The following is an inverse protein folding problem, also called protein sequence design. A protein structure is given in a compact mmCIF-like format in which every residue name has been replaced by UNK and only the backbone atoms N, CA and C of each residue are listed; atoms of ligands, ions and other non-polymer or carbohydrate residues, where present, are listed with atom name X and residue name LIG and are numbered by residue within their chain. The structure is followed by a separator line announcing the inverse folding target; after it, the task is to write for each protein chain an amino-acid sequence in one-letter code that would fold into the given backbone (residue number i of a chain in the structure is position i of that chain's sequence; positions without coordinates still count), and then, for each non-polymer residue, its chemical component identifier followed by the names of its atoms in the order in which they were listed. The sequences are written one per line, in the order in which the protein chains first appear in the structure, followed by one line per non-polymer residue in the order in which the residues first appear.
data_IF_285060012668
#
_entry.id   IF_285060012668
#
_cell.length_a   1.000
_cell.length_b   1.000
_cell.length_c   1.000
_cell.angle_alpha   90.00
_cell.angle_beta   90.00
_cell.angle_gamma   90.00
#
_symmetry.space_group_name_H-M   'P 1'
#
loop_
_entity.id
_entity.type
_entity.pdbx_description
1 polymer ?
#
# COMPACT_ATOMS: atom_id res chain seq x y z
N UNK A 1 22.47 -1.78 -89.90
CA UNK A 1 21.78 -2.97 -88.67
C UNK A 1 22.61 -2.77 -87.35
N UNK A 2 22.08 -2.48 -85.95
CA UNK A 2 22.27 -1.91 -84.85
C UNK A 2 22.65 -3.61 -84.08
N UNK A 3 23.41 -3.56 -83.05
CA UNK A 3 23.92 -4.39 -82.71
C UNK A 3 23.27 -4.30 -80.73
N UNK A 4 23.28 -5.22 -79.76
CA UNK A 4 23.27 -5.78 -78.50
C UNK A 4 21.76 -5.47 -77.94
N UNK A 5 21.37 -5.94 -76.98
CA UNK A 5 21.86 -6.89 -75.73
C UNK A 5 21.07 -7.54 -75.12
N UNK A 6 21.25 -8.58 -75.01
CA UNK A 6 21.29 -9.58 -74.25
C UNK A 6 20.20 -9.08 -72.39
N UNK A 7 19.30 -9.77 -72.02
CA UNK A 7 18.51 -9.07 -70.68
C UNK A 7 18.84 -10.50 -69.74
N UNK A 8 19.53 -10.13 -69.01
CA UNK A 8 20.01 -11.22 -68.19
C UNK A 8 18.98 -10.19 -66.82
N UNK A 9 17.70 -11.43 -66.36
CA UNK A 9 16.72 -11.12 -65.39
C UNK A 9 17.74 -11.68 -63.50
N UNK A 10 17.82 -10.48 -63.05
CA UNK A 10 18.54 -10.83 -61.85
C UNK A 10 16.82 -11.18 -60.83
N UNK A 11 17.31 -12.07 -60.26
CA UNK A 11 15.96 -12.54 -59.41
C UNK A 11 16.15 -12.54 -58.33
N UNK A 12 15.81 -11.13 -57.73
CA UNK A 12 16.16 -10.72 -56.10
C UNK A 12 14.67 -11.47 -55.12
N UNK A 13 15.38 -12.76 -54.83
CA UNK A 13 14.52 -13.33 -53.37
C UNK A 13 14.80 -12.53 -52.33
N UNK A 14 13.84 -12.04 -51.77
CA UNK A 14 13.02 -10.91 -51.25
C UNK A 14 12.84 -12.14 -50.21
N UNK A 15 13.47 -12.29 -49.20
CA UNK A 15 13.48 -13.61 -47.80
C UNK A 15 12.32 -12.10 -46.99
N UNK A 16 11.18 -12.09 -46.89
CA UNK A 16 10.51 -11.76 -45.90
C UNK A 16 10.59 -12.84 -44.93
N UNK A 17 11.51 -12.14 -43.88
CA UNK A 17 11.84 -13.03 -42.40
C UNK A 17 10.82 -11.59 -41.96
N UNK A 18 9.59 -12.65 -41.58
CA UNK A 18 8.32 -12.15 -40.84
C UNK A 18 8.93 -11.66 -39.50
N UNK A 19 10.25 -10.63 -39.36
CA UNK A 19 10.25 -10.14 -37.94
C UNK A 19 8.76 -9.74 -37.30
N UNK A 20 9.05 -10.60 -36.14
CA UNK A 20 7.77 -10.28 -35.49
C UNK A 20 8.04 -9.37 -34.35
N UNK A 21 8.01 -7.75 -34.32
CA UNK A 21 8.12 -6.81 -33.88
C UNK A 21 8.21 -7.23 -32.43
N UNK A 22 9.48 -6.90 -31.48
CA UNK A 22 9.86 -6.66 -30.04
C UNK A 22 8.09 -6.53 -29.39
N UNK A 23 8.21 -7.64 -28.26
CA UNK A 23 7.05 -7.05 -27.20
C UNK A 23 7.24 -7.18 -26.25
N UNK A 24 7.10 -6.08 -25.40
CA UNK A 24 7.04 -5.69 -23.57
C UNK A 24 5.89 -6.19 -23.33
N UNK A 25 5.18 -6.77 -22.30
CA UNK A 25 4.83 -7.10 -21.50
C UNK A 25 4.45 -7.03 -19.88
N UNK A 26 3.72 -6.09 -19.13
CA UNK A 26 3.67 -6.27 -17.75
C UNK A 26 2.11 -6.16 -17.47
N UNK A 27 2.20 -7.17 -16.21
CA UNK A 27 0.43 -7.30 -16.04
C UNK A 27 0.26 -7.22 -14.35
N UNK A 28 -0.55 -7.12 -14.21
CA UNK A 28 -1.25 -6.75 -12.93
C UNK A 28 -2.57 -7.41 -12.48
N UNK A 29 -2.70 -7.66 -10.93
CA UNK A 29 -3.99 -8.25 -10.74
C UNK A 29 -4.82 -6.81 -10.94
N UNK A 30 -5.49 -6.38 -12.26
CA UNK A 30 -6.64 -5.67 -12.96
C UNK A 30 -7.67 -5.22 -12.23
N UNK A 31 -7.78 -6.88 -12.94
CA UNK A 31 -9.53 -7.09 -12.69
C UNK A 31 -10.13 -7.12 -11.04
N UNK A 32 -9.19 -7.59 -9.95
CA UNK A 32 -9.25 -7.63 -8.78
C UNK A 32 -9.66 -8.79 -8.34
N UNK A 33 -9.43 -10.12 -9.06
CA UNK A 33 -9.48 -11.39 -8.48
C UNK A 33 -8.60 -12.21 -7.87
N UNK A 34 -7.37 -11.27 -7.07
CA UNK A 34 -6.31 -11.66 -6.70
C UNK A 34 -5.33 -11.88 -6.80
N UNK A 35 -5.15 -12.62 -8.42
CA UNK A 35 -4.11 -13.28 -9.36
C UNK A 35 -3.67 -12.49 -10.46
N UNK A 36 -2.49 -12.21 -10.65
CA UNK A 36 -2.29 -12.03 -12.14
C UNK A 36 -2.48 -12.79 -13.36
N UNK A 37 -3.55 -12.98 -14.26
CA UNK A 37 -3.61 -13.48 -15.16
C UNK A 37 -2.58 -13.17 -16.57
N UNK A 38 -1.21 -14.39 -16.49
CA UNK A 38 -0.05 -14.53 -17.89
C UNK A 38 -0.82 -15.45 -18.72
N UNK A 39 -1.42 -15.80 -18.45
CA UNK A 39 -2.18 -16.78 -19.17
C UNK A 39 -3.12 -16.73 -20.34
N UNK A 40 -4.18 -16.10 -19.71
CA UNK A 40 -5.12 -15.02 -20.68
C UNK A 40 -5.08 -13.81 -21.39
N UNK A 41 -6.08 -13.40 -20.61
CA UNK A 41 -6.42 -12.03 -21.19
C UNK A 41 -6.93 -10.98 -20.09
N UNK A 42 -7.44 -11.56 -18.81
CA UNK A 42 -8.08 -11.02 -18.11
C UNK A 42 -7.98 -9.47 -17.38
N UNK A 43 -6.24 -9.83 -17.63
CA UNK A 43 -5.62 -8.23 -16.88
C UNK A 43 -4.78 -7.39 -18.14
N UNK A 44 -5.31 -8.28 -18.96
CA UNK A 44 -4.78 -7.31 -20.70
C UNK A 44 -5.45 -5.70 -20.90
N UNK A 45 -6.48 -6.34 -20.84
CA UNK A 45 -7.41 -4.57 -21.15
C UNK A 45 -7.18 -4.02 -20.52
N UNK A 46 -7.25 -2.57 -20.76
CA UNK A 46 -6.97 -1.08 -19.96
C UNK A 46 -6.29 -1.08 -18.63
N UNK A 47 -5.17 -2.20 -18.71
CA UNK A 47 -4.51 -2.11 -17.67
C UNK A 47 -3.50 -0.67 -17.52
N UNK A 48 -3.30 0.02 -18.44
CA UNK A 48 -2.49 1.46 -17.78
C UNK A 48 -3.83 2.52 -17.69
N UNK A 49 -4.90 2.33 -17.54
CA UNK A 49 -5.22 3.07 -16.47
C UNK A 49 -6.21 2.44 -15.48
N UNK A 50 -6.23 3.19 -14.52
CA UNK A 50 -6.61 2.94 -13.27
C UNK A 50 -8.10 3.92 -12.96
N UNK A 51 -9.43 3.35 -12.67
CA UNK A 51 -11.04 3.63 -12.62
C UNK A 51 -10.87 2.78 -11.22
N UNK A 52 -12.28 3.19 -10.42
CA UNK A 52 -13.20 2.85 -9.64
C UNK A 52 -13.35 1.14 -9.87
N UNK A 53 -13.91 0.80 -10.93
CA UNK A 53 -13.92 -0.51 -11.26
C UNK A 53 -13.10 -1.50 -11.36
N UNK A 54 -11.69 -1.42 -12.20
CA UNK A 54 -10.64 -1.81 -12.57
C UNK A 54 -9.12 -1.05 -12.26
N UNK A 55 -8.29 -1.70 -12.16
CA UNK A 55 -6.70 -0.95 -11.92
C UNK A 55 -6.27 -2.08 -10.73
N UNK A 56 -5.00 -2.52 -10.63
CA UNK A 56 -4.29 -2.81 -9.49
C UNK A 56 -4.17 -2.08 -8.09
N UNK A 57 -4.59 -2.79 -7.06
CA UNK A 57 -4.17 -1.69 -5.80
C UNK A 57 -3.24 -2.36 -5.40
N UNK A 58 -2.43 -1.35 -4.46
CA UNK A 58 -1.04 -1.72 -3.75
C UNK A 58 -1.49 -1.79 -2.43
N UNK A 59 -0.78 -2.18 -1.28
CA UNK A 59 -0.76 -1.51 0.35
C UNK A 59 0.99 -0.64 0.14
N UNK A 60 0.33 0.15 0.93
CA UNK A 60 1.75 0.92 1.83
C UNK A 60 2.13 -0.26 3.06
N UNK A 61 3.17 -0.03 2.98
CA UNK A 61 4.01 -1.67 3.82
C UNK A 61 4.46 -0.56 5.04
N UNK A 62 3.21 0.08 5.40
CA UNK A 62 3.70 0.56 7.16
C UNK A 62 3.36 0.25 8.37
N UNK A 63 3.81 -1.52 8.10
CA UNK A 63 4.20 -2.06 9.27
C UNK A 63 5.62 -2.02 10.11
N UNK A 64 5.58 -2.75 10.74
CA UNK A 64 6.71 -2.72 11.81
C UNK A 64 7.70 -4.15 11.92
N UNK A 65 8.03 -4.68 10.87
CA UNK A 65 8.79 -6.48 11.08
C UNK A 65 9.82 -6.25 12.18
N UNK A 66 9.48 -7.23 13.25
CA UNK A 66 10.89 -7.60 14.71
C UNK A 66 10.39 -6.38 15.26
N UNK A 67 9.16 -5.18 15.25
CA UNK A 67 9.69 -3.95 16.32
C UNK A 67 10.61 -2.80 15.88
N UNK A 68 11.53 -2.91 14.84
CA UNK A 68 12.26 -1.92 14.81
C UNK A 68 12.36 -0.58 14.64
N UNK A 69 11.50 0.06 14.06
CA UNK A 69 11.05 1.08 14.86
C UNK A 69 10.74 1.56 15.90
N UNK A 70 9.40 0.70 15.97
CA UNK A 70 8.82 0.73 18.00
C UNK A 70 9.91 0.91 19.20
N UNK A 71 10.77 -0.12 18.73
CA UNK A 71 12.17 -0.25 19.93
C UNK A 71 12.27 1.11 20.45
N UNK A 72 12.55 1.68 19.36
CA UNK A 72 13.32 3.09 19.22
C UNK A 72 13.06 3.97 19.78
N UNK A 73 11.33 4.22 20.51
CA UNK A 73 10.65 5.25 20.57
C UNK A 73 11.06 5.19 22.10
N UNK A 74 11.20 6.50 22.93
CA UNK A 74 11.32 5.78 24.35
C UNK A 74 9.95 5.94 25.25
N UNK A 75 9.94 5.00 26.17
CA UNK A 75 8.71 4.81 27.03
C UNK A 75 8.49 5.95 27.71
N UNK A 76 9.07 6.91 28.10
CA UNK A 76 8.30 7.67 28.57
C UNK A 76 7.80 8.94 27.42
N UNK A 77 5.88 9.40 27.75
CA UNK A 77 5.10 9.86 26.74
C UNK A 77 5.78 11.82 26.86
N UNK A 78 6.54 12.08 28.27
CA UNK A 78 7.15 13.30 28.14
C UNK A 78 8.01 13.62 27.41
N UNK A 79 8.73 12.84 26.81
CA UNK A 79 9.76 12.80 26.41
C UNK A 79 9.95 14.35 24.75
N UNK A 80 10.74 15.33 25.53
CA UNK A 80 10.51 16.54 24.27
C UNK A 80 11.42 16.47 23.17
N UNK A 81 12.13 15.33 23.24
CA UNK A 81 12.89 14.67 22.19
C UNK A 81 12.68 14.24 21.07
N UNK A 82 11.02 13.72 20.81
CA UNK A 82 10.48 12.68 20.12
C UNK A 82 10.30 14.17 18.93
N UNK A 83 10.63 13.55 17.67
CA UNK A 83 10.23 14.67 17.10
C UNK A 83 8.81 14.59 16.16
N UNK A 84 7.73 15.30 16.78
CA UNK A 84 6.50 14.47 16.28
C UNK A 84 6.38 14.44 14.56
N UNK A 85 6.41 15.12 13.64
CA UNK A 85 6.52 14.78 12.15
C UNK A 85 6.91 13.61 11.93
N UNK A 86 8.32 12.59 12.49
CA UNK A 86 8.45 11.71 12.05
C UNK A 86 7.89 10.36 12.36
N UNK A 87 6.94 10.32 13.10
CA UNK A 87 6.93 9.10 14.09
C UNK A 87 6.43 8.19 12.93
N UNK A 88 5.80 8.54 11.55
CA UNK A 88 5.27 7.11 11.08
C UNK A 88 6.01 7.30 9.68
N UNK A 89 7.21 7.35 9.79
CA UNK A 89 8.17 7.61 8.57
C UNK A 89 9.05 6.46 8.70
N UNK A 90 8.93 5.72 10.03
CA UNK A 90 9.93 4.64 10.37
C UNK A 90 9.32 3.47 10.53
N UNK A 91 9.25 3.04 9.57
CA UNK A 91 8.34 1.55 9.13
C UNK A 91 8.82 0.40 8.23
N UNK A 92 8.13 -0.78 7.33
CA UNK A 92 8.35 -1.66 6.82
C UNK A 92 9.12 -1.21 5.51
N UNK A 93 8.43 0.27 4.85
CA UNK A 93 8.67 0.50 4.02
C UNK A 93 9.82 1.55 4.15
N UNK A 94 10.69 1.69 4.85
CA UNK A 94 11.67 2.52 4.83
C UNK A 94 13.07 2.30 4.03
N UNK A 95 13.57 2.56 3.26
CA UNK A 95 14.74 2.28 2.82
C UNK A 95 14.46 1.52 1.36
N UNK A 96 14.88 0.86 1.40
CA UNK A 96 14.89 -0.33 0.36
C UNK A 96 15.28 -2.00 0.21
N UNK A 97 15.12 -2.45 1.65
CA UNK A 97 15.15 -3.79 1.92
C UNK A 97 13.67 -3.71 1.83
N UNK A 98 12.83 -4.94 1.19
CA UNK A 98 12.21 -5.84 1.45
C UNK A 98 11.68 -6.42 2.82
N UNK A 99 10.99 -6.09 3.84
CA UNK A 99 10.82 -6.62 5.23
C UNK A 99 9.61 -7.45 5.29
N UNK A 100 8.28 -7.31 4.80
CA UNK A 100 6.88 -7.79 4.76
C UNK A 100 6.30 -8.59 3.60
N UNK A 101 6.81 -9.22 2.76
CA UNK A 101 6.56 -9.70 1.77
C UNK A 101 5.00 -9.97 1.90
N UNK A 102 4.27 -10.20 2.46
CA UNK A 102 3.04 -10.31 2.39
C UNK A 102 2.30 -9.48 2.00
N UNK A 103 2.51 -7.90 1.80
CA UNK A 103 1.84 -7.20 1.84
C UNK A 103 2.49 -6.74 0.06
N UNK A 104 2.94 -6.96 -0.70
CA UNK A 104 3.53 -6.94 -1.76
C UNK A 104 2.35 -6.87 -2.84
N UNK A 105 1.85 -6.62 -3.79
CA UNK A 105 0.75 -6.68 -5.10
C UNK A 105 1.77 -7.43 -5.84
N UNK A 106 1.31 -8.51 -6.37
CA UNK A 106 1.71 -9.02 -7.78
C UNK A 106 2.16 -8.04 -9.29
N UNK A 107 3.32 -8.01 -9.57
CA UNK A 107 3.04 -7.78 -11.04
C UNK A 107 3.90 -8.74 -11.43
N UNK A 108 3.81 -9.12 -13.28
CA UNK A 108 4.07 -10.27 -14.32
C UNK A 108 4.82 -9.36 -15.26
N UNK A 109 6.00 -10.07 -15.96
CA UNK A 109 5.88 -9.47 -17.30
C UNK A 109 5.68 -11.01 -18.49
N UNK A 110 5.27 -10.76 -19.18
CA UNK A 110 5.46 -12.20 -20.21
C UNK A 110 7.07 -12.61 -20.58
N UNK A 111 7.81 -14.38 -20.50
CA UNK A 111 8.79 -13.90 -21.33
C UNK A 111 8.80 -13.93 -22.70
N UNK A 112 9.83 -13.18 -22.90
CA UNK A 112 9.95 -12.93 -24.68
C UNK A 112 11.24 -13.46 -25.62
N UNK A 113 10.35 -14.37 -26.21
CA UNK A 113 11.50 -15.18 -26.96
C UNK A 113 12.18 -14.45 -27.77
N UNK A 114 13.47 -15.02 -28.13
CA UNK A 114 14.69 -14.76 -29.24
C UNK A 114 14.97 -13.06 -29.05
N UNK A 115 15.08 -13.10 -27.81
CA UNK A 115 16.40 -11.42 -27.55
C UNK A 115 17.30 -11.46 -27.91
N UNK A 116 18.30 -11.08 -28.55
CA UNK A 116 19.82 -10.63 -28.45
C UNK A 116 20.37 -11.13 -27.55
N UNK A 117 21.67 -11.45 -27.27
CA UNK A 117 22.67 -11.61 -26.04
C UNK A 117 22.14 -9.95 -25.09
N UNK A 118 22.54 -9.04 -26.21
CA UNK A 118 22.60 -7.42 -25.45
C UNK A 118 21.40 -6.70 -25.62
N UNK A 119 20.24 -7.68 -25.48
CA UNK A 119 19.24 -6.84 -25.15
C UNK A 119 18.87 -6.52 -23.92
N UNK A 120 18.45 -5.70 -23.49
CA UNK A 120 18.20 -5.30 -22.01
C UNK A 120 16.73 -4.90 -21.35
N UNK A 121 16.61 -4.51 -20.36
CA UNK A 121 15.11 -4.08 -20.07
C UNK A 121 15.46 -3.30 -18.59
N UNK A 122 14.49 -2.62 -18.66
CA UNK A 122 14.31 -1.54 -17.21
C UNK A 122 12.83 -1.79 -16.97
N UNK A 123 12.72 -1.23 -15.68
CA UNK A 123 11.20 -0.86 -14.67
C UNK A 123 11.41 0.54 -14.17
N UNK A 124 10.59 1.31 -14.39
CA UNK A 124 10.33 3.00 -14.28
C UNK A 124 8.93 2.96 -13.63
N UNK A 125 8.69 3.60 -12.64
CA UNK A 125 7.26 4.68 -12.07
C UNK A 125 7.75 5.88 -12.34
N UNK A 126 6.63 6.15 -13.53
CA UNK A 126 6.22 7.70 -13.47
C UNK A 126 6.02 8.53 -12.48
N UNK A 127 6.47 9.98 -12.72
CA UNK A 127 6.33 11.02 -11.97
C UNK A 127 7.56 10.95 -10.55
N UNK A 128 7.78 12.25 -10.40
CA UNK A 128 8.82 12.23 -9.13
C UNK A 128 7.96 11.82 -7.39
N UNK A 129 6.69 11.82 -7.75
CA UNK A 129 5.99 11.69 -6.29
C UNK A 129 5.43 10.19 -6.31
N UNK A 130 5.45 10.03 -7.57
CA UNK A 130 4.89 7.78 -7.46
C UNK A 130 6.19 7.51 -7.10
N UNK A 131 7.54 7.61 -8.05
CA UNK A 131 8.42 7.37 -7.63
C UNK A 131 8.85 7.75 -6.71
N UNK A 132 8.93 8.23 -5.58
CA UNK A 132 9.73 8.62 -4.24
C UNK A 132 8.48 7.47 -3.65
N UNK A 133 7.40 7.24 -3.68
CA UNK A 133 6.62 6.56 -3.25
C UNK A 133 6.39 4.62 -3.06
N UNK A 134 6.48 4.57 -4.59
CA UNK A 134 6.67 3.37 -4.90
C UNK A 134 7.85 2.36 -5.02
N UNK A 135 7.92 1.15 -4.43
CA UNK A 135 8.82 0.21 -4.21
C UNK A 135 8.55 -0.83 -5.25
N UNK A 136 9.27 -0.70 -6.59
CA UNK A 136 9.41 -2.48 -7.28
C UNK A 136 10.48 -3.08 -6.64
N UNK A 137 9.90 -4.81 -6.75
CA UNK A 137 11.21 -5.80 -5.88
C UNK A 137 10.92 -6.75 -7.14
N UNK A 138 12.19 -7.38 -7.73
CA UNK A 138 12.45 -9.00 -8.48
C UNK A 138 12.26 -9.96 -7.52
N UNK A 139 11.74 -10.91 -7.99
CA UNK A 139 12.35 -11.97 -6.59
C UNK A 139 13.09 -12.48 -7.33
N UNK A 140 13.83 -13.09 -6.53
CA UNK A 140 15.25 -13.99 -6.94
C UNK A 140 15.31 -15.39 -5.85
N UNK A 141 14.66 -16.55 -6.42
CA UNK A 141 14.76 -17.26 -5.40
C UNK A 141 13.59 -17.20 -4.36
N UNK A 142 14.19 -17.55 -3.28
CA UNK A 142 12.77 -17.23 -2.29
C UNK A 142 13.33 -15.26 -1.72
N UNK A 143 14.04 -14.88 -2.02
CA UNK A 143 14.36 -13.61 -1.87
C UNK A 143 13.67 -12.58 -2.89
N UNK A 144 13.56 -10.72 -2.34
CA UNK A 144 12.99 -9.70 -2.99
C UNK A 144 14.33 -8.97 -3.16
N UNK A 145 14.58 -8.42 -4.28
CA UNK A 145 15.33 -7.39 -4.43
C UNK A 145 14.75 -6.34 -4.83
N UNK A 146 15.49 -5.00 -4.87
CA UNK A 146 14.92 -3.68 -5.01
C UNK A 146 15.60 -3.12 -5.96
N UNK A 147 14.33 -2.65 -7.03
CA UNK A 147 14.25 -2.62 -8.41
C UNK A 147 15.01 -1.56 -8.48
N UNK A 148 16.09 -0.54 -8.49
CA UNK A 148 16.78 0.75 -8.49
C UNK A 148 16.08 1.22 -10.12
N UNK A 149 15.83 2.38 -9.99
CA UNK A 149 15.74 3.54 -11.46
C UNK A 149 16.72 2.97 -12.49
N UNK A 150 17.75 3.00 -12.60
CA UNK A 150 18.93 2.63 -13.09
C UNK A 150 18.84 1.21 -13.37
N UNK A 151 18.12 -0.20 -12.66
CA UNK A 151 18.56 -1.17 -12.89
C UNK A 151 18.41 -1.83 -14.49
N UNK A 152 19.42 -2.53 -14.43
CA UNK A 152 19.13 -3.34 -16.41
C UNK A 152 19.06 -5.14 -16.47
N UNK A 153 17.87 -5.30 -16.85
CA UNK A 153 17.24 -6.48 -16.79
C UNK A 153 18.01 -7.04 -17.83
N UNK A 154 18.83 -8.11 -17.96
CA UNK A 154 19.25 -9.05 -18.63
C UNK A 154 18.23 -9.84 -19.51
N UNK A 155 18.80 -10.13 -21.10
CA UNK A 155 18.23 -10.64 -22.08
C UNK A 155 17.65 -12.10 -21.46
N UNK A 156 18.76 -12.65 -20.24
CA UNK A 156 17.79 -14.01 -20.12
C UNK A 156 16.60 -13.54 -19.33
N UNK A 157 17.00 -13.00 -18.20
CA UNK A 157 15.73 -12.65 -17.11
C UNK A 157 14.72 -12.16 -17.95
N UNK A 158 14.87 -11.37 -19.12
CA UNK A 158 13.72 -11.04 -19.80
C UNK A 158 13.09 -12.48 -20.79
N UNK A 159 13.83 -13.39 -20.91
CA UNK A 159 13.46 -14.09 -22.07
C UNK A 159 12.96 -15.19 -21.11
N UNK A 160 13.29 -15.38 -19.46
CA UNK A 160 11.84 -15.99 -18.65
C UNK A 160 10.90 -15.55 -18.05
N UNK A 161 10.96 -13.96 -18.21
CA UNK A 161 9.51 -12.93 -17.83
C UNK A 161 10.05 -12.89 -15.76
N UNK A 162 9.87 -11.80 -15.67
CA UNK A 162 10.12 -11.45 -14.08
C UNK A 162 8.66 -11.43 -13.09
N UNK A 163 9.16 -12.16 -11.97
CA UNK A 163 8.21 -12.10 -11.13
C UNK A 163 8.33 -10.95 -10.25
N UNK A 164 7.80 -9.68 -10.08
CA UNK A 164 7.88 -8.73 -9.37
C UNK A 164 7.18 -8.68 -8.16
N UNK A 165 7.20 -7.77 -7.32
CA UNK A 165 6.42 -7.51 -6.13
C UNK A 165 6.25 -6.08 -6.17
N UNK A 166 5.51 -5.18 -5.76
CA UNK A 166 5.48 -3.53 -5.61
C UNK A 166 4.35 -2.99 -4.23
N UNK A 167 5.04 -2.30 -3.40
CA UNK A 167 4.28 -1.54 -2.58
C UNK A 167 4.47 -0.58 -2.50
N UNK A 168 3.85 0.79 -1.50
CA UNK A 168 4.20 1.71 -1.17
C UNK A 168 5.07 1.92 -0.08
N UNK A 169 5.59 3.19 -0.05
CA UNK A 169 5.93 3.98 1.45
C UNK A 169 5.38 4.89 2.42
N UNK A 170 4.06 5.50 1.75
CA UNK A 170 3.23 5.95 2.10
C UNK A 170 1.83 5.63 2.19
N UNK A 171 0.86 5.88 2.90
CA UNK A 171 -0.90 5.94 2.53
C UNK A 171 -0.69 7.07 1.29
N UNK A 172 -2.29 7.22 0.67
CA UNK A 172 -2.43 7.81 0.39
C UNK A 172 -2.45 9.17 1.34
N UNK A 173 -2.47 10.58 0.71
CA UNK A 173 -2.40 11.75 1.64
C UNK A 173 -2.75 12.52 0.85
N UNK A 174 -2.93 14.31 0.91
CA UNK A 174 -3.55 15.08 0.52
C UNK A 174 -2.44 15.57 -0.88
N UNK A 175 -1.45 15.49 -0.42
CA UNK A 175 0.31 15.56 -1.45
C UNK A 175 0.44 14.67 -2.23
N UNK A 176 -0.74 13.39 -2.29
CA UNK A 176 -0.61 12.20 -3.31
C UNK A 176 -1.20 11.29 -3.49
N UNK A 177 -2.45 11.44 -4.36
CA UNK A 177 -3.53 10.49 -4.19
C UNK A 177 -3.23 9.09 -4.36
N UNK A 178 -2.04 8.52 -4.16
CA UNK A 178 -1.61 7.28 -4.10
C UNK A 178 -1.60 6.77 -5.91
N UNK A 179 -1.56 7.11 -6.82
CA UNK A 179 -1.74 6.59 -8.12
C UNK A 179 -0.13 6.61 -9.18
N UNK A 180 0.14 5.45 -9.40
CA UNK A 180 1.10 5.28 -9.77
C UNK A 180 1.19 4.69 -10.91
N UNK A 181 2.33 4.87 -12.30
CA UNK A 181 2.33 3.62 -13.32
C UNK A 181 3.43 2.87 -13.71
N UNK A 182 3.51 1.70 -13.40
CA UNK A 182 4.84 1.31 -13.55
C UNK A 182 4.80 0.84 -14.94
N UNK A 183 5.71 1.01 -15.94
CA UNK A 183 6.53 0.57 -17.25
C UNK A 183 7.55 -0.08 -17.01
N UNK A 184 7.02 -0.84 -18.35
CA UNK A 184 8.33 -1.70 -18.69
C UNK A 184 8.96 -1.81 -19.84
N UNK A 185 9.98 -1.35 -19.74
CA UNK A 185 11.40 -0.72 -21.44
C UNK A 185 11.71 -2.16 -21.87
N UNK A 186 11.67 -2.73 -22.75
CA UNK A 186 12.98 -3.78 -23.44
C UNK A 186 13.42 -3.12 -24.77
N UNK A 187 14.53 -2.85 -25.06
CA UNK A 187 15.69 -2.36 -25.96
C UNK A 187 16.44 -3.58 -26.59
N UNK A 188 16.21 -3.90 -27.93
CA UNK A 188 17.15 -5.18 -28.17
C UNK A 188 17.37 -4.45 -30.19
N UNK A 189 19.17 -3.68 -29.94
CA UNK A 189 19.26 -3.56 -30.91
C UNK A 189 19.09 -2.25 -31.15
N UNK A 190 18.11 -2.05 -32.18
CA UNK A 190 17.39 -0.69 -32.71
C UNK A 190 16.05 -1.14 -32.20
N UNK A 191 15.50 -2.13 -31.82
CA UNK A 191 14.27 -1.95 -31.26
C UNK A 191 13.73 -1.70 -29.97
N UNK A 192 12.88 -1.05 -29.85
CA UNK A 192 12.18 -0.58 -28.76
C UNK A 192 10.89 -1.37 -28.34
N UNK A 193 10.54 -2.03 -26.99
CA UNK A 193 9.34 -1.97 -26.73
C UNK A 193 8.34 -1.53 -25.44
N UNK A 194 7.59 -1.10 -25.01
CA UNK A 194 7.02 -0.41 -23.77
C UNK A 194 6.03 -0.93 -23.71
N UNK A 195 5.57 -1.14 -22.09
CA UNK A 195 4.36 -1.32 -21.36
C UNK A 195 4.27 -0.80 -20.17
N UNK A 196 2.82 -0.82 -19.66
CA UNK A 196 2.53 -0.11 -18.38
C UNK A 196 1.31 -0.50 -17.68
N UNK A 197 1.52 -1.12 -16.62
CA UNK A 197 0.05 -1.34 -15.55
C UNK A 197 0.15 0.43 -14.69
N UNK A 198 -1.21 0.41 -14.69
CA UNK A 198 -1.51 1.60 -13.60
C UNK A 198 -2.01 0.93 -12.43
N UNK A 199 -1.31 1.53 -10.69
CA UNK A 199 -1.67 1.20 -9.85
C UNK A 199 -2.39 2.32 -9.07
N UNK A 200 -3.04 2.09 -8.14
CA UNK A 200 -3.47 2.73 -6.59
C UNK A 200 -3.08 2.35 -5.34
N UNK A 201 -2.35 2.84 -4.08
CA UNK A 201 -2.36 2.38 -3.24
C UNK A 201 -4.02 2.33 -2.43
N UNK A 202 -3.90 1.36 -1.74
CA UNK A 202 -5.41 0.88 -1.26
C UNK A 202 -5.59 2.13 -0.12
N UNK A 203 -6.81 3.05 0.18
CA UNK A 203 -6.71 4.14 1.03
C UNK A 203 -6.78 3.52 2.36
N UNK A 204 -6.83 3.77 3.43
CA UNK A 204 -7.30 3.64 4.76
C UNK A 204 -8.65 3.96 4.75
N UNK A 205 -9.61 3.01 5.74
CA UNK A 205 -10.58 2.83 6.17
C UNK A 205 -11.01 2.97 7.51
N UNK A 206 -11.73 3.74 7.88
CA UNK A 206 -11.93 3.05 9.70
C UNK A 206 -13.22 2.29 9.49
N UNK A 207 -13.18 1.60 10.77
CA UNK A 207 -14.00 0.93 11.28
C UNK A 207 -15.90 1.50 11.64
N UNK A 208 -16.72 0.53 11.24
CA UNK A 208 -17.66 0.81 11.93
C UNK A 208 -18.87 -0.26 13.12
N UNK A 209 -19.80 0.44 13.49
CA UNK A 209 -20.18 -0.72 14.59
C UNK A 209 -21.03 -1.71 14.40
N UNK A 210 -21.10 -2.04 12.99
CA UNK A 210 -21.62 -3.16 12.98
C UNK A 210 -20.64 -4.18 12.33
N UNK A 211 -19.14 -4.32 12.35
CA UNK A 211 -18.02 -4.55 12.18
C UNK A 211 -18.13 -6.19 13.40
N UNK A 212 -17.78 -6.90 13.53
CA UNK A 212 -17.71 -7.61 14.53
C UNK A 212 -16.26 -7.12 15.16
N UNK A 213 -15.97 -6.86 16.78
CA UNK A 213 -15.01 -6.50 17.17
C UNK A 213 -14.29 -7.76 17.71
N UNK A 214 -13.11 -7.33 17.20
CA UNK A 214 -11.69 -8.85 17.47
C UNK A 214 -10.67 -8.40 18.51
N UNK A 215 -10.80 -7.12 18.94
CA UNK A 215 -9.70 -6.41 19.75
C UNK A 215 -10.30 -5.02 21.02
N UNK A 216 -10.22 -5.36 22.08
CA UNK A 216 -11.18 -4.41 23.13
C UNK A 216 -9.38 -3.46 23.44
N UNK A 217 -9.51 -2.33 23.99
CA UNK A 217 -8.53 -1.19 24.26
C UNK A 217 -9.05 -0.60 25.65
N UNK A 218 -8.01 -0.39 26.53
CA UNK A 218 -8.05 0.14 27.62
C UNK A 218 -7.07 0.88 28.21
N UNK A 219 -7.06 1.70 29.44
CA UNK A 219 -5.87 2.09 29.77
C UNK A 219 -5.56 1.02 31.18
N UNK A 220 -4.13 0.95 31.13
CA UNK A 220 -3.81 0.46 32.78
C UNK A 220 -3.67 0.94 33.46
N UNK A 221 -4.39 1.13 35.08
CA UNK A 221 -3.92 1.92 35.97
C UNK A 221 -3.45 1.69 37.37
N UNK A 222 -2.62 1.82 37.63
CA UNK A 222 -2.46 1.92 39.41
C UNK A 222 -3.07 3.15 40.36
N UNK A 223 -3.77 3.81 39.50
CA UNK A 223 -3.76 5.31 39.79
C UNK A 223 -5.64 5.11 40.86
N UNK A 224 -6.07 4.35 40.97
CA UNK A 224 -7.73 4.47 41.37
C UNK A 224 -8.07 3.16 41.82
N UNK A 225 -9.13 2.56 43.05
CA UNK A 225 -9.91 1.39 42.73
C UNK A 225 -11.26 1.23 42.10
N UNK A 226 -11.79 2.43 41.49
CA UNK A 226 -12.87 2.34 40.57
C UNK A 226 -11.99 2.27 39.37
N UNK A 227 -11.03 2.59 38.76
CA UNK A 227 -10.46 1.89 37.32
C UNK A 227 -10.23 0.39 37.41
N UNK A 228 -9.64 0.26 38.57
CA UNK A 228 -8.97 -1.49 38.51
C UNK A 228 -10.27 -2.02 38.28
N UNK A 229 -11.87 -1.70 39.34
CA UNK A 229 -12.83 -2.26 39.00
C UNK A 229 -13.45 -2.29 37.53
N UNK A 230 -13.64 -1.34 36.88
CA UNK A 230 -13.56 -0.84 35.85
C UNK A 230 -12.99 -1.90 34.98
N UNK A 231 -11.43 -2.09 34.97
CA UNK A 231 -10.92 -2.56 33.85
C UNK A 231 -11.26 -4.34 34.25
N UNK A 232 -11.72 -4.52 35.58
CA UNK A 232 -11.72 -6.43 35.56
C UNK A 232 -13.01 -6.23 35.08
N UNK A 233 -14.12 -5.78 35.33
CA UNK A 233 -15.71 -6.04 34.80
C UNK A 233 -15.79 -6.01 33.52
N UNK A 234 -14.58 -4.99 32.50
CA UNK A 234 -14.26 -4.61 31.18
C UNK A 234 -13.73 -6.02 30.46
N UNK A 235 -12.70 -6.78 31.30
CA UNK A 235 -12.20 -7.89 30.93
C UNK A 235 -13.17 -8.97 30.86
N UNK A 236 -13.73 -9.25 31.90
CA UNK A 236 -14.90 -10.22 32.06
C UNK A 236 -16.20 -10.29 30.73
N UNK A 237 -16.40 -8.95 30.63
CA UNK A 237 -17.71 -8.73 29.55
C UNK A 237 -16.89 -8.90 28.54
N UNK A 238 -15.68 -9.01 28.08
CA UNK A 238 -15.18 -9.15 26.67
C UNK A 238 -15.14 -10.49 26.66
N UNK A 239 -14.32 -10.71 27.18
CA UNK A 239 -14.85 -12.26 27.46
C UNK A 239 -16.02 -12.96 27.51
N UNK A 240 -16.92 -12.86 27.92
CA UNK A 240 -18.47 -13.26 28.10
C UNK A 240 -18.52 -12.81 26.79
N UNK A 241 -18.37 -11.63 26.04
CA UNK A 241 -19.05 -11.44 24.56
C UNK A 241 -18.45 -12.26 23.45
N UNK A 242 -17.56 -13.91 24.11
CA UNK A 242 -16.85 -14.43 22.69
C UNK A 242 -15.87 -13.94 22.22
N UNK A 243 -14.95 -12.42 22.42
CA UNK A 243 -13.89 -11.50 21.80
C UNK A 243 -12.41 -12.73 22.87
N UNK A 244 -11.91 -13.59 21.72
CA UNK A 244 -10.88 -14.23 22.32
C UNK A 244 -9.41 -13.69 22.52
N UNK A 245 -9.34 -12.37 22.23
CA UNK A 245 -8.18 -11.67 22.04
C UNK A 245 -8.03 -10.59 23.34
N UNK A 246 -7.13 -10.79 24.90
CA UNK A 246 -7.36 -10.19 25.42
C UNK A 246 -7.45 -8.33 25.66
N UNK A 247 -8.27 -7.74 26.19
CA UNK A 247 -8.08 -6.48 26.65
C UNK A 247 -6.80 -6.26 26.80
N UNK A 248 -6.33 -4.73 25.76
CA UNK A 248 -4.93 -4.71 25.67
C UNK A 248 -4.99 -3.26 26.67
N UNK A 249 -3.83 -3.44 27.39
CA UNK A 249 -4.07 -2.15 28.45
C UNK A 249 -2.87 -0.99 28.14
N UNK A 250 -2.78 -0.57 27.71
CA UNK A 250 -1.88 0.80 27.15
C UNK A 250 -1.34 0.86 28.96
N UNK A 251 0.08 1.38 28.76
CA UNK A 251 0.89 1.65 30.13
C UNK A 251 1.03 3.32 30.05
N UNK A 252 -0.21 4.35 30.36
CA UNK A 252 0.11 5.50 30.25
C UNK A 252 -1.30 5.75 31.05
N UNK A 253 -1.28 7.08 31.18
CA UNK A 253 -2.09 7.53 31.89
C UNK A 253 -3.56 8.51 31.23
N UNK A 254 -3.40 8.33 30.16
CA UNK A 254 -4.51 9.33 29.30
C UNK A 254 -5.67 8.14 29.58
N UNK A 255 -6.65 8.55 30.39
CA UNK A 255 -7.59 7.63 30.41
C UNK A 255 -9.18 7.01 28.99
N UNK A 256 -9.03 8.80 28.19
CA UNK A 256 -9.76 8.48 27.25
C UNK A 256 -9.07 8.13 26.25
N UNK A 257 -9.22 6.85 25.59
CA UNK A 257 -8.55 6.22 25.22
C UNK A 257 -8.54 6.44 23.94
N UNK A 258 -9.98 6.55 23.71
CA UNK A 258 -10.81 6.91 22.26
C UNK A 258 -10.44 7.86 21.72
N UNK A 259 -10.22 8.78 22.01
CA UNK A 259 -9.48 10.32 21.68
C UNK A 259 -8.22 10.20 21.33
N UNK A 260 -7.25 9.31 20.99
CA UNK A 260 -5.76 9.45 20.74
C UNK A 260 -5.55 8.63 19.96
N UNK A 261 -6.70 7.86 19.49
CA UNK A 261 -6.28 6.85 18.24
C UNK A 261 -7.73 6.48 17.62
N UNK A 262 -7.98 6.45 16.40
CA UNK A 262 -8.83 5.62 15.71
C UNK A 262 -8.13 4.55 14.87
N UNK A 263 -8.88 3.19 15.44
CA UNK A 263 -8.32 1.32 14.13
C UNK A 263 -9.23 2.07 13.08
N UNK A 264 -8.09 1.52 12.14
CA UNK A 264 -8.76 1.36 10.63
C UNK A 264 -8.01 0.22 9.79
N UNK A 265 -8.01 0.27 8.56
CA UNK A 265 -7.36 -1.10 7.66
C UNK A 265 -7.16 -0.35 6.53
N UNK A 266 -6.18 -0.96 5.92
CA UNK A 266 -6.03 -1.14 4.51
C UNK A 266 -6.49 -2.31 3.94
N UNK A 267 -6.61 -2.73 2.45
CA UNK A 267 -6.97 -4.15 2.05
C UNK A 267 -6.58 -4.18 0.39
N UNK A 268 -6.07 -5.41 -0.47
CA UNK A 268 -6.33 -5.58 -1.33
C UNK A 268 -6.78 -6.81 -1.77
N UNK A 269 -7.38 -7.23 -3.24
CA UNK A 269 -7.67 -9.00 -3.26
C UNK A 269 -6.30 -9.67 -3.21
N UNK A 270 -6.52 -11.01 -2.67
CA UNK A 270 -5.41 -11.87 -3.09
C UNK A 270 -5.95 -13.10 -3.02
N UNK A 271 -4.92 -14.39 -3.81
CA UNK A 271 -5.71 -15.59 -4.31
C UNK A 271 -6.27 -16.10 -3.41
N UNK A 272 -6.46 -16.23 -1.87
CA UNK A 272 -6.83 -16.94 -1.09
C UNK A 272 -8.47 -16.11 0.07
N UNK A 273 -8.12 -14.88 -0.85
CA UNK A 273 -9.29 -13.89 0.38
C UNK A 273 -8.48 -12.43 0.16
N UNK A 274 -9.01 -11.31 0.87
CA UNK A 274 -7.90 -9.97 1.17
C UNK A 274 -6.81 -10.05 1.50
N UNK A 275 -6.08 -9.71 1.47
CA UNK A 275 -4.72 -9.30 2.34
C UNK A 275 -5.32 -7.88 3.36
N UNK A 276 -5.23 -7.71 4.34
CA UNK A 276 -5.54 -6.94 5.33
C UNK A 276 -3.88 -6.41 6.05
N UNK A 277 -4.14 -4.92 6.17
CA UNK A 277 -3.31 -4.53 7.00
C UNK A 277 -3.78 -3.36 7.52
N UNK A 278 -3.56 -3.59 9.39
CA UNK A 278 -4.60 -3.29 10.54
C UNK A 278 -3.90 -1.76 10.19
N UNK A 279 -4.87 -0.58 10.53
CA UNK A 279 -3.68 0.71 10.82
C UNK A 279 -4.45 1.40 12.00
N UNK A 280 -3.69 1.88 12.54
CA UNK A 280 -4.09 3.07 13.91
C UNK A 280 -3.75 4.29 13.30
N UNK A 281 -4.38 5.13 13.08
CA UNK A 281 -4.67 6.24 13.07
C UNK A 281 -4.48 7.50 14.13
N UNK A 282 -3.29 8.21 14.45
CA UNK A 282 -3.66 9.07 15.29
C UNK A 282 -4.27 10.34 15.60
N UNK A 283 -4.68 10.47 16.33
CA UNK A 283 -5.58 11.98 16.33
C UNK A 283 -4.43 13.49 16.04
N UNK A 284 -4.74 14.41 15.67
CA UNK A 284 -4.46 15.06 14.99
C UNK A 284 -3.66 16.04 16.12
N UNK A 285 -3.31 15.74 17.42
CA UNK A 285 -3.27 16.41 18.99
C UNK A 285 -1.51 16.20 19.11
N UNK A 286 -0.68 16.95 18.44
CA UNK A 286 0.73 17.04 18.89
C UNK A 286 1.03 16.76 20.29
N UNK A 287 0.66 17.48 21.33
CA UNK A 287 0.50 17.31 22.77
C UNK A 287 -0.18 16.85 23.00
N UNK A 288 -0.70 15.73 23.07
CA UNK A 288 -1.30 14.62 23.17
C UNK A 288 -0.60 13.04 23.59
N UNK A 289 0.86 12.90 24.08
CA UNK A 289 1.42 12.24 24.20
C UNK A 289 1.29 10.92 23.78
N UNK A 290 0.11 10.31 24.56
CA UNK A 290 -0.24 8.89 24.47
C UNK A 290 -0.96 8.51 22.59
N UNK A 291 -1.01 9.44 22.10
CA UNK A 291 -1.61 9.42 20.74
C UNK A 291 0.01 8.34 20.30
N UNK A 292 1.22 8.92 20.64
CA UNK A 292 2.45 8.06 20.56
C UNK A 292 2.32 6.38 20.21
N UNK A 293 1.58 5.70 21.53
CA UNK A 293 1.19 4.59 21.42
C UNK A 293 1.02 3.80 20.71
N UNK A 294 0.26 4.27 19.51
CA UNK A 294 0.08 3.12 18.44
C UNK A 294 1.07 2.99 17.68
N UNK A 295 2.28 3.59 17.87
CA UNK A 295 3.54 3.77 17.10
C UNK A 295 4.69 2.60 18.03
N UNK A 296 4.40 3.14 19.42
CA UNK A 296 5.26 2.12 20.06
C UNK A 296 4.66 0.93 20.51
N UNK A 297 3.14 0.26 21.04
CA UNK A 297 3.00 -0.21 21.85
C UNK A 297 2.24 -1.23 20.88
N UNK A 298 1.57 -0.63 19.62
CA UNK A 298 0.78 -1.43 18.93
C UNK A 298 1.31 -1.87 17.68
N UNK A 299 2.30 -0.92 16.83
CA UNK A 299 2.70 -1.51 15.68
C UNK A 299 3.73 -2.40 15.54
N UNK A 300 3.14 -3.29 14.28
CA UNK A 300 4.21 -4.58 14.22
C UNK A 300 4.42 -4.91 12.95
N UNK A 301 4.37 -6.34 12.90
CA UNK A 301 4.29 -7.23 11.25
C UNK A 301 2.71 -6.60 10.84
N UNK A 302 1.96 -7.01 11.28
CA UNK A 302 0.31 -7.20 11.34
C UNK A 302 -0.34 -5.40 11.36
N UNK A 303 0.79 -4.52 12.10
CA UNK A 303 -0.10 -3.15 12.37
C UNK A 303 0.63 -2.34 12.21
N UNK A 304 0.08 -0.90 10.81
CA UNK A 304 0.74 -0.02 10.28
C UNK A 304 0.17 0.85 11.54
N UNK A 305 0.78 2.05 11.48
CA UNK A 305 0.17 3.10 12.34
C UNK A 305 -0.07 4.56 10.96
N UNK A 306 -0.48 5.44 11.45
CA UNK A 306 -0.55 7.00 10.50
C UNK A 306 -0.71 8.11 11.37
N UNK A 307 -0.41 8.94 10.97
CA UNK A 307 -0.56 10.43 11.84
C UNK A 307 -0.70 11.53 10.52
N UNK A 308 -2.00 12.36 10.87
CA UNK A 308 -1.37 13.45 9.85
C UNK A 308 -1.13 15.11 11.32
N UNK A 309 0.04 15.71 11.01
CA UNK A 309 0.43 16.33 11.90
C UNK A 309 -0.39 17.19 12.17
N UNK A 310 -0.51 17.75 13.28
CA UNK A 310 -1.26 18.74 14.08
C UNK A 310 -1.06 19.30 15.51
N UNK A 311 -1.77 20.36 15.81
CA UNK A 311 -1.30 20.30 17.18
C UNK A 311 -3.02 20.99 17.63
N UNK A 312 -3.97 20.27 17.31
CA UNK A 312 -5.44 20.64 17.36
C UNK A 312 -5.93 20.13 18.69
N UNK A 313 -6.88 20.84 18.87
CA UNK A 313 -7.85 20.80 20.24
C UNK A 313 -9.08 19.89 20.57
N UNK A 314 -9.93 20.02 21.36
CA UNK A 314 -11.06 18.39 21.48
C UNK A 314 -11.53 18.15 20.32
N UNK A 315 -11.40 19.13 19.15
CA UNK A 315 -12.71 18.92 18.03
C UNK A 315 -11.29 17.76 17.21
N UNK A 316 -10.36 17.95 17.57
CA UNK A 316 -9.54 16.79 16.88
C UNK A 316 -9.35 16.07 17.60
N UNK A 317 -9.63 15.20 18.38
CA UNK A 317 -10.23 14.11 19.08
C UNK A 317 -10.23 12.82 18.11
N UNK A 318 -10.33 11.84 18.44
CA UNK A 318 -10.39 10.71 17.45
C UNK A 318 -12.12 10.13 18.09
N UNK A 319 -12.45 10.11 19.52
CA UNK A 319 -13.70 10.21 19.46
C UNK A 319 -14.84 11.23 18.76
N UNK A 320 -14.45 12.27 18.24
CA UNK A 320 -15.41 13.02 17.17
C UNK A 320 -14.83 12.82 15.54
N UNK A 321 -14.23 11.10 15.49
CA UNK A 321 -13.59 10.07 14.13
C UNK A 321 -15.00 8.93 14.21
N UNK A 322 -16.11 9.29 13.92
CA UNK A 322 -16.85 7.84 13.65
C UNK A 322 -17.13 7.82 12.28
N UNK A 323 -17.79 6.32 12.15
CA UNK A 323 -17.84 5.95 10.57
C UNK A 323 -19.62 5.25 10.84
N UNK A 324 -20.70 6.06 10.14
CA UNK A 324 -21.86 5.49 10.14
C UNK A 324 -21.57 4.39 8.96
N UNK A 325 -22.15 2.88 9.59
CA UNK A 325 -22.32 1.64 9.10
C UNK A 325 -22.78 2.03 7.32
N UNK A 326 -22.79 0.86 6.49
CA UNK A 326 -23.31 1.03 5.03
C UNK A 326 -24.86 1.02 5.17
N UNK A 327 -24.73 2.39 3.63
CA UNK A 327 -26.15 2.35 3.69
C UNK A 327 -26.82 2.80 2.09
N UNK A 328 -27.49 3.14 1.87
CA UNK A 328 -28.24 3.70 0.82
C UNK A 328 -28.94 4.97 0.91
N UNK A 329 -28.86 6.07 0.19
CA UNK A 329 -29.51 7.10 0.29
C UNK A 329 -29.48 7.76 -0.59
N UNK A 330 -31.26 8.12 -1.58
CA UNK A 330 -31.38 8.98 -2.45
C UNK A 330 -30.96 7.75 -3.87
N UNK A 331 -30.78 6.77 -3.77
CA UNK A 331 -29.88 6.29 -4.93
C UNK A 331 -28.55 5.60 -4.61
N UNK A 332 -27.99 6.12 -4.15
CA UNK A 332 -26.36 6.14 -4.14
C UNK A 332 -26.06 5.58 -2.92
N UNK A 333 -25.46 4.38 -3.55
CA UNK A 333 -25.20 3.20 -1.91
C UNK A 333 -23.96 3.45 -1.63
N UNK A 334 -23.45 3.47 -0.41
CA UNK A 334 -22.36 3.70 0.34
C UNK A 334 -21.58 2.45 1.12
N UNK A 335 -21.18 1.34 0.52
CA UNK A 335 -20.78 0.03 1.03
C UNK A 335 -19.77 -0.10 2.07
N UNK A 336 -18.96 0.56 1.88
CA UNK A 336 -18.25 1.04 2.98
C UNK A 336 -18.60 2.05 4.53
N UNK A 337 -20.16 2.55 4.33
CA UNK A 337 -19.97 3.38 5.29
C UNK A 337 -19.69 4.98 4.80
N UNK A 338 -19.76 5.89 5.50
CA UNK A 338 -19.03 6.80 5.30
C UNK A 338 -18.73 7.13 6.79
N UNK A 339 -17.29 8.28 6.91
CA UNK A 339 -17.10 8.77 8.42
C UNK A 339 -18.07 10.15 7.95
N UNK A 340 -18.29 9.97 9.60
CA UNK A 340 -18.75 11.57 10.46
C UNK A 340 -17.99 12.49 11.31
N UNK A 341 -18.07 13.11 11.18
CA UNK A 341 -17.09 13.91 11.95
C UNK A 341 -18.00 15.68 12.64
N UNK A 342 -17.78 15.67 14.12
CA UNK A 342 -18.76 16.85 14.47
C UNK A 342 -17.61 18.51 13.71
N UNK A 343 -18.21 19.27 13.60
CA UNK A 343 -17.44 20.80 13.30
C UNK A 343 -17.97 21.83 14.48
N UNK A 344 -17.01 22.76 14.44
CA UNK A 344 -17.47 23.59 15.79
C UNK A 344 -17.33 25.31 15.11
N UNK A 345 -18.18 26.03 14.89
CA UNK A 345 -17.78 27.40 14.60
C UNK A 345 -17.27 27.54 13.31
N UNK A 346 -17.72 26.61 12.34
CA UNK A 346 -17.22 26.30 11.15
C UNK A 346 -16.21 25.80 11.01
N UNK A 347 -15.32 25.70 11.79
CA UNK A 347 -13.43 24.99 11.94
C UNK A 347 -13.82 22.91 11.61
N UNK A 348 -13.30 22.63 10.50
CA UNK A 348 -13.14 21.13 10.80
C UNK A 348 -11.92 20.73 11.40
N UNK A 349 -12.18 19.11 12.29
CA UNK A 349 -10.92 18.53 12.12
C UNK A 349 -9.36 18.88 11.35
N UNK A 350 -8.02 19.03 11.86
CA UNK A 350 -7.15 19.07 10.95
C UNK A 350 -6.70 17.59 9.86
N UNK A 351 -7.32 16.66 10.76
CA UNK A 351 -7.17 15.28 10.12
C UNK A 351 -7.95 15.19 8.90
N UNK A 352 -9.47 16.18 8.61
CA UNK A 352 -10.21 15.72 7.44
C UNK A 352 -9.58 15.92 6.02
N UNK A 353 -8.20 16.64 5.72
CA UNK A 353 -7.74 16.20 4.54
C UNK A 353 -7.30 14.75 4.37
N UNK A 354 -7.20 14.28 5.36
CA UNK A 354 -6.72 13.22 5.37
C UNK A 354 -6.93 12.05 4.87
N UNK A 355 -8.96 12.31 5.66
CA UNK A 355 -9.95 11.54 5.53
C UNK A 355 -10.44 11.68 3.78
#
# INVERSE_FOLDING_TARGET
MRFFNTSAAVLALALSNSCSALKATILADTNRDGKVDVKGDTDIKGKAEWTSERGALILANIGDTDRRCSKKLPDNDSASEVNEAFLDKCNDATGNVQRNAKYLAPLRTLPIAKLSYSAKGSIHVTDDAAAENIRVFVKEGNDWTYVAANHTFTAQELQDGLELGVDARDVRRPTWDGKAQVHFTVQDGAQKAEDSVALRVAPVMTHHHLQLAERVFSTDSDYTGAQTTFVSDLKENVAAAGIDEPVFLFSNGDIWIQDFFEPGYTSIPGPDGPIVLRVMIRSAQAGRFSGRDIFRQLRNDKVGAVQHPGDGDTLDSAGNLETVPPYTLNGKSYPAGRIIQGQWDGRKPLIHEFL
#
